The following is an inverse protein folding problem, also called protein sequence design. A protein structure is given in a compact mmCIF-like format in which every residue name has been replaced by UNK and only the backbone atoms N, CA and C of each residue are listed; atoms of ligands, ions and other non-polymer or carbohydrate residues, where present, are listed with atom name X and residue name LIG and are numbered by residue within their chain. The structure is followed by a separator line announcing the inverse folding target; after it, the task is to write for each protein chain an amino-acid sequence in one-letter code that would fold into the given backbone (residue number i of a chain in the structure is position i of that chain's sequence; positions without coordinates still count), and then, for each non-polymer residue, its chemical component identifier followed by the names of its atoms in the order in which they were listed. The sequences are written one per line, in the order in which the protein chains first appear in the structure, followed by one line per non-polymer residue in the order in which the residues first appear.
data_IF_950463107387
#
_entry.id   IF_950463107387
#
_cell.length_a   1.000
_cell.length_b   1.000
_cell.length_c   1.000
_cell.angle_alpha   90.00
_cell.angle_beta   90.00
_cell.angle_gamma   90.00
#
_symmetry.space_group_name_H-M   'P 1'
#
loop_
_entity.id
_entity.type
_entity.pdbx_description
1 polymer ?
#
# COMPACT_ATOMS: atom_id res chain seq x y z
N UNK A 1 -15.38 -14.07 -12.56
CA UNK A 1 -13.85 -14.27 -12.24
C UNK A 1 -14.04 -12.62 -11.17
N UNK A 2 -13.22 -12.70 -10.34
CA UNK A 2 -13.06 -11.56 -9.25
C UNK A 2 -12.45 -10.60 -10.20
N UNK A 3 -12.66 -9.13 -9.34
CA UNK A 3 -11.41 -8.07 -9.99
C UNK A 3 -10.56 -8.00 -9.46
N UNK A 4 -9.23 -7.92 -10.77
CA UNK A 4 -8.03 -7.39 -10.20
C UNK A 4 -7.66 -6.34 -9.93
N UNK A 5 -6.65 -6.00 -8.95
CA UNK A 5 -5.84 -4.50 -9.16
C UNK A 5 -4.67 -4.93 -9.46
N UNK A 6 -4.09 -3.60 -9.87
CA UNK A 6 -2.44 -3.47 -10.88
C UNK A 6 -1.86 -2.43 -9.87
N UNK A 7 -0.70 -2.75 -9.70
CA UNK A 7 0.29 -1.70 -8.78
C UNK A 7 1.56 -1.66 -9.80
N UNK A 8 1.76 -0.21 -9.82
CA UNK A 8 3.10 -0.21 -11.13
C UNK A 8 3.67 0.61 -9.69
N UNK A 9 5.24 -0.23 -9.80
CA UNK A 9 6.10 0.33 -8.70
C UNK A 9 7.02 1.04 -9.76
N UNK A 10 7.05 2.27 -9.15
CA UNK A 10 7.96 3.43 -9.46
C UNK A 10 9.17 3.04 -8.68
N UNK A 11 10.40 2.95 -8.67
CA UNK A 11 11.72 2.75 -7.62
C UNK A 11 12.51 3.57 -7.58
N UNK A 12 12.15 4.89 -8.14
CA UNK A 12 13.28 6.27 -8.19
C UNK A 12 12.61 6.80 -6.59
N UNK A 13 13.55 7.64 -5.76
CA UNK A 13 13.73 8.70 -4.87
C UNK A 13 14.18 9.78 -5.09
N UNK A 14 13.73 11.21 -4.94
CA UNK A 14 14.82 12.31 -4.27
C UNK A 14 15.83 12.24 -3.83
N UNK A 15 15.65 11.56 -2.36
CA UNK A 15 16.29 10.80 -1.63
C UNK A 15 15.93 9.63 -0.61
N UNK A 16 16.70 9.28 0.00
CA UNK A 16 16.38 7.97 0.78
C UNK A 16 15.82 8.30 2.45
N UNK A 17 14.59 8.09 2.57
CA UNK A 17 14.69 8.42 4.22
C UNK A 17 14.87 7.43 4.88
N UNK A 18 15.70 7.29 6.40
CA UNK A 18 16.43 6.73 6.78
C UNK A 18 15.69 5.30 7.68
N UNK A 19 14.06 5.78 7.68
CA UNK A 19 13.36 4.21 7.97
C UNK A 19 12.30 3.87 6.59
N UNK A 20 13.00 3.65 5.73
CA UNK A 20 12.66 3.29 4.56
C UNK A 20 12.92 2.02 4.30
N UNK A 21 12.42 0.86 4.11
CA UNK A 21 12.78 -0.09 3.63
C UNK A 21 12.26 -0.63 2.27
N UNK A 22 11.40 0.13 1.54
CA UNK A 22 10.71 -0.26 0.45
C UNK A 22 11.96 -0.23 -0.72
N UNK A 23 11.44 -0.75 -1.10
CA UNK A 23 12.48 -0.99 -3.29
C UNK A 23 12.75 0.47 -3.94
N UNK A 24 13.44 1.32 -2.90
CA UNK A 24 13.94 2.70 -3.73
C UNK A 24 15.25 3.24 -3.64
N UNK A 25 15.57 3.36 -4.39
CA UNK A 25 16.71 3.93 -5.63
C UNK A 25 16.87 5.42 -5.50
N UNK A 26 18.33 6.13 -5.02
CA UNK A 26 18.41 7.22 -5.19
C UNK A 26 19.20 7.52 -6.86
N UNK A 27 18.99 8.15 -7.84
CA UNK A 27 19.25 8.44 -9.08
C UNK A 27 19.45 10.10 -9.20
N UNK A 28 20.45 10.29 -9.76
CA UNK A 28 20.87 11.81 -10.26
C UNK A 28 20.13 11.91 -12.19
N UNK A 29 20.07 11.07 -12.35
CA UNK A 29 20.11 10.60 -14.32
C UNK A 29 18.74 9.18 -14.45
N UNK A 30 17.73 9.51 -14.74
CA UNK A 30 16.62 8.27 -15.15
C UNK A 30 16.36 8.51 -16.71
N UNK A 31 16.57 7.19 -17.27
CA UNK A 31 16.25 7.36 -18.60
C UNK A 31 14.31 6.90 -18.37
N UNK A 32 13.61 7.72 -18.22
CA UNK A 32 12.13 7.96 -18.10
C UNK A 32 11.47 7.33 -19.53
N UNK A 33 12.35 7.82 -20.73
CA UNK A 33 11.71 7.02 -21.64
C UNK A 33 11.96 5.79 -21.64
N UNK A 34 13.02 4.35 -21.73
CA UNK A 34 13.28 3.47 -21.54
C UNK A 34 12.29 2.66 -20.51
N UNK A 35 12.27 3.38 -19.21
CA UNK A 35 11.24 2.70 -17.87
C UNK A 35 9.97 2.70 -18.35
N UNK A 36 8.91 4.37 -19.39
CA UNK A 36 7.84 3.90 -19.54
C UNK A 36 8.25 2.75 -20.70
N UNK A 37 8.73 2.57 -21.69
CA UNK A 37 8.68 1.46 -22.27
C UNK A 37 8.45 0.03 -22.08
N UNK A 38 9.54 -0.33 -21.25
CA UNK A 38 9.63 -1.24 -20.41
C UNK A 38 8.33 -1.44 -19.73
N UNK A 39 8.17 -0.33 -18.62
CA UNK A 39 6.69 -0.69 -17.65
C UNK A 39 5.73 -0.94 -18.57
N UNK A 40 5.34 -0.74 -20.02
CA UNK A 40 4.39 -0.49 -20.44
C UNK A 40 4.21 -2.29 -21.60
N UNK A 41 5.98 -2.64 -21.86
CA UNK A 41 5.70 -4.08 -22.43
C UNK A 41 5.56 -4.56 -21.05
N UNK A 42 6.24 -4.64 -19.80
CA UNK A 42 5.65 -5.95 -18.88
C UNK A 42 4.16 -5.68 -18.64
N UNK A 43 3.59 -4.60 -18.53
CA UNK A 43 1.72 -4.68 -18.51
C UNK A 43 1.44 -5.26 -19.43
N UNK A 44 1.63 -5.16 -21.08
CA UNK A 44 0.88 -5.93 -21.80
C UNK A 44 1.11 -7.38 -21.81
N UNK A 45 2.31 -8.21 -21.53
CA UNK A 45 2.70 -9.40 -21.21
C UNK A 45 2.18 -10.06 -20.24
N UNK A 46 1.84 -9.42 -18.76
CA UNK A 46 1.07 -9.70 -17.77
C UNK A 46 -0.56 -9.74 -18.56
N UNK A 47 -1.04 -8.81 -18.84
CA UNK A 47 -2.38 -8.66 -18.96
C UNK A 47 -2.49 -9.63 -20.19
N UNK A 48 -1.71 -10.20 -20.99
CA UNK A 48 -1.77 -11.21 -21.87
C UNK A 48 -2.13 -12.53 -21.35
N UNK A 49 -1.41 -12.95 -20.31
CA UNK A 49 -1.28 -14.19 -19.12
C UNK A 49 -2.75 -14.04 -18.46
N UNK A 50 -2.80 -13.02 -17.77
CA UNK A 50 -4.17 -12.64 -16.66
C UNK A 50 -5.35 -13.39 -17.62
N UNK A 51 -5.75 -12.96 -18.99
CA UNK A 51 -6.75 -12.46 -20.08
C UNK A 51 -7.14 -14.09 -20.32
N UNK A 52 -6.39 -15.13 -20.27
CA UNK A 52 -6.01 -16.04 -20.98
C UNK A 52 -7.90 -16.79 -20.96
N UNK A 53 -8.25 -16.46 -20.47
CA UNK A 53 -9.89 -16.99 -20.22
C UNK A 53 -11.17 -15.85 -20.43
N UNK A 54 -10.58 -14.55 -21.08
CA UNK A 54 -11.06 -13.47 -21.28
C UNK A 54 -10.62 -12.08 -20.46
N UNK A 55 -11.22 -11.34 -20.81
CA UNK A 55 -10.80 -10.05 -20.07
C UNK A 55 -11.42 -10.09 -18.55
N UNK A 56 -10.23 -9.80 -18.18
CA UNK A 56 -10.15 -9.57 -16.56
C UNK A 56 -10.77 -8.27 -16.27
N UNK A 57 -11.84 -8.01 -15.32
CA UNK A 57 -12.35 -6.85 -14.40
C UNK A 57 -11.26 -5.73 -13.75
N UNK A 58 -11.13 -4.79 -14.10
CA UNK A 58 -9.59 -4.03 -13.64
C UNK A 58 -10.65 -3.35 -12.59
N UNK A 59 -10.39 -3.23 -10.86
CA UNK A 59 -10.68 -2.24 -10.19
C UNK A 59 -9.81 -0.89 -9.29
N UNK A 60 -8.58 -1.42 -9.67
CA UNK A 60 -7.45 -0.25 -9.16
C UNK A 60 -6.39 -0.44 -10.23
N UNK A 61 -5.63 0.89 -10.28
CA UNK A 61 -4.21 0.89 -10.34
C UNK A 61 -3.59 1.72 -9.56
N UNK A 62 -2.51 1.34 -8.71
CA UNK A 62 -1.73 2.01 -7.97
C UNK A 62 -0.56 2.31 -8.46
N UNK A 63 0.16 3.82 -7.72
CA UNK A 63 1.57 4.04 -8.59
C UNK A 63 2.10 4.77 -7.48
N UNK A 64 3.11 3.30 -7.27
CA UNK A 64 3.53 3.25 -5.88
C UNK A 64 5.37 2.91 -5.40
N UNK A 65 5.75 3.28 -4.63
CA UNK A 65 7.15 2.05 -4.62
C UNK A 65 8.30 3.09 -3.83
N UNK A 66 8.71 3.79 -4.83
CA UNK A 66 9.84 4.92 -4.01
C UNK A 66 8.58 6.49 -4.30
N UNK A 67 9.38 7.50 -4.96
CA UNK A 67 8.73 8.48 -5.63
C UNK A 67 7.40 8.46 -6.65
N UNK A 68 6.45 7.83 -6.71
CA UNK A 68 6.00 7.76 -8.28
C UNK A 68 5.75 8.77 -9.20
N UNK A 69 5.39 10.23 -8.34
CA UNK A 69 5.26 11.72 -8.49
C UNK A 69 7.01 12.29 -9.13
N UNK A 70 7.62 11.53 -9.17
CA UNK A 70 8.88 11.96 -9.68
C UNK A 70 8.62 11.47 -11.37
N UNK A 71 7.85 10.56 -11.72
CA UNK A 71 7.61 9.64 -13.13
C UNK A 71 7.18 10.86 -13.87
N UNK A 72 7.38 10.87 -15.44
CA UNK A 72 6.54 12.22 -16.13
C UNK A 72 5.14 11.49 -16.26
N UNK A 73 4.10 12.86 -15.93
CA UNK A 73 2.65 12.54 -16.26
C UNK A 73 2.37 11.92 -17.38
N UNK A 74 2.75 12.12 -17.95
CA UNK A 74 3.02 11.57 -19.98
C UNK A 74 2.85 9.65 -19.94
N UNK A 75 4.18 9.66 -18.84
CA UNK A 75 3.98 8.13 -18.70
C UNK A 75 3.06 7.41 -17.53
N UNK A 76 2.48 7.84 -16.74
CA UNK A 76 1.33 7.56 -16.34
C UNK A 76 0.25 7.47 -16.86
N UNK A 77 -0.37 8.14 -18.02
CA UNK A 77 -1.17 8.77 -18.50
C UNK A 77 -1.20 7.53 -19.39
N UNK A 78 -0.34 7.11 -20.30
CA UNK A 78 0.15 5.71 -21.35
C UNK A 78 -0.18 4.35 -20.55
N UNK A 79 0.36 4.61 -19.27
CA UNK A 79 0.26 3.10 -18.59
C UNK A 79 -1.46 2.81 -18.25
N UNK A 80 -2.53 3.69 -17.77
CA UNK A 80 -3.54 4.35 -17.45
C UNK A 80 -4.41 3.44 -18.65
N UNK A 81 -4.09 4.24 -20.17
CA UNK A 81 -4.73 3.47 -21.44
C UNK A 81 -4.07 2.65 -21.40
N UNK A 82 -3.14 1.82 -21.82
CA UNK A 82 -3.13 0.72 -21.69
C UNK A 82 -3.36 -0.41 -21.20
N UNK A 83 -3.36 -0.20 -19.51
CA UNK A 83 -4.69 -0.63 -18.61
C UNK A 83 -5.82 -0.76 -18.94
N UNK A 84 -6.60 0.54 -18.97
CA UNK A 84 -8.01 0.59 -19.80
C UNK A 84 -7.90 -0.34 -21.18
N UNK A 85 -7.23 -0.39 -22.19
CA UNK A 85 -7.62 -1.39 -22.96
C UNK A 85 -7.17 -2.37 -22.90
N UNK A 86 -6.21 -3.14 -22.43
CA UNK A 86 -6.09 -4.19 -21.99
C UNK A 86 -7.14 -4.86 -21.21
N UNK A 87 -7.37 -4.54 -20.31
CA UNK A 87 -8.43 -4.68 -19.43
C UNK A 87 -9.87 -4.48 -19.19
N UNK A 88 -11.27 -4.82 -18.38
CA UNK A 88 -12.38 -4.18 -18.39
C UNK A 88 -12.32 -3.03 -17.33
N UNK A 89 -12.56 -2.05 -17.49
CA UNK A 89 -12.27 -0.96 -16.24
C UNK A 89 -13.71 -1.34 -15.63
N UNK A 90 -13.93 -1.54 -14.19
CA UNK A 90 -15.04 -0.98 -12.96
C UNK A 90 -14.91 0.54 -13.40
N UNK A 91 -16.45 0.81 -13.17
CA UNK A 91 -16.96 2.28 -13.51
C UNK A 91 -16.73 3.12 -12.77
N UNK A 92 -16.22 3.02 -11.58
CA UNK A 92 -15.73 3.20 -10.31
C UNK A 92 -14.36 3.25 -10.13
N UNK A 93 -13.31 2.82 -11.16
CA UNK A 93 -12.07 2.13 -11.01
C UNK A 93 -11.43 3.18 -10.07
N UNK A 94 -10.38 2.99 -9.34
CA UNK A 94 -9.49 4.07 -8.47
C UNK A 94 -8.74 3.80 -8.98
N UNK A 95 -7.58 4.90 -9.15
CA UNK A 95 -6.29 5.52 -9.70
C UNK A 95 -5.82 6.24 -8.77
N UNK A 96 -4.61 5.65 -8.15
CA UNK A 96 -4.09 6.06 -7.17
C UNK A 96 -2.52 6.38 -7.41
N UNK A 97 -1.69 7.34 -6.56
CA UNK A 97 -0.60 7.99 -7.40
C UNK A 97 -0.39 8.38 -5.64
N UNK A 98 0.80 7.65 -5.25
CA UNK A 98 1.89 8.48 -4.19
C UNK A 98 2.58 9.29 -4.50
N UNK A 99 3.11 10.18 -3.40
CA UNK A 99 3.70 11.82 -3.85
C UNK A 99 3.86 12.40 -2.61
N UNK A 100 5.43 13.00 -2.45
CA UNK A 100 5.62 13.63 -1.48
C UNK A 100 5.09 15.21 -1.55
N UNK A 101 4.80 15.77 -0.79
CA UNK A 101 4.54 17.04 -0.38
C UNK A 101 5.07 18.17 -0.41
N UNK A 102 5.78 18.02 -1.56
CA UNK A 102 7.09 18.71 -1.81
C UNK A 102 6.42 19.78 -2.97
N UNK A 103 6.57 21.57 -3.10
CA UNK A 103 6.52 22.42 -3.99
C UNK A 103 6.70 21.97 -5.43
N UNK A 104 7.76 21.34 -5.98
CA UNK A 104 7.76 20.84 -7.18
C UNK A 104 6.99 19.35 -7.48
N UNK A 105 6.35 18.79 -6.87
CA UNK A 105 5.74 17.61 -7.09
C UNK A 105 4.23 17.98 -6.77
N UNK A 106 3.71 19.40 -6.08
CA UNK A 106 2.77 19.72 -6.01
C UNK A 106 2.11 20.16 -7.36
N UNK A 107 2.98 20.78 -8.07
CA UNK A 107 2.93 21.82 -9.59
C UNK A 107 2.55 20.86 -10.37
N UNK A 108 3.04 19.45 -10.58
CA UNK A 108 2.84 18.20 -11.62
C UNK A 108 1.58 17.74 -11.05
N UNK A 109 1.05 17.65 -9.82
CA UNK A 109 -0.20 17.65 -9.15
C UNK A 109 -1.88 17.41 -10.88
N UNK A 110 -1.72 18.54 -11.00
CA UNK A 110 -2.41 18.74 -12.20
C UNK A 110 -2.60 17.94 -13.53
N UNK A 111 -0.73 17.77 -13.62
CA UNK A 111 -0.63 17.13 -14.89
C UNK A 111 -1.54 15.53 -14.29
N UNK A 112 -0.97 15.27 -13.43
CA UNK A 112 -1.59 13.48 -13.00
C UNK A 112 -3.03 13.35 -13.05
N UNK A 113 -4.30 14.72 -12.64
CA UNK A 113 -5.66 14.70 -12.60
C UNK A 113 -5.39 14.63 -14.20
N UNK A 114 -4.90 15.40 -14.88
CA UNK A 114 -5.49 14.96 -16.42
C UNK A 114 -5.08 13.81 -16.81
N UNK A 115 -4.12 13.67 -16.46
CA UNK A 115 -3.31 11.96 -17.12
C UNK A 115 -4.34 10.47 -16.62
N UNK A 116 -5.65 10.98 -15.56
CA UNK A 116 -6.73 10.04 -15.04
C UNK A 116 -6.13 9.52 -14.17
N UNK A 117 -5.27 10.37 -13.05
CA UNK A 117 -5.09 10.31 -11.60
C UNK A 117 -6.51 10.30 -11.13
N UNK A 118 -7.14 9.67 -10.29
CA UNK A 118 -8.42 10.11 -9.41
C UNK A 118 -8.19 9.92 -7.75
N UNK A 119 -6.84 9.25 -7.37
CA UNK A 119 -7.03 9.38 -6.03
C UNK A 119 -5.09 9.98 -5.82
N UNK A 120 -5.14 10.93 -4.64
CA UNK A 120 -3.49 11.02 -4.71
C UNK A 120 -2.98 10.72 -3.00
N UNK A 121 -2.64 10.18 -2.53
CA UNK A 121 -1.75 9.90 -1.03
C UNK A 121 -0.03 10.57 -1.19
N UNK A 122 -0.61 11.47 -0.16
CA UNK A 122 0.93 12.44 -0.07
C UNK A 122 1.23 12.00 1.61
N UNK A 123 2.94 11.62 1.07
CA UNK A 123 3.58 11.23 2.31
C UNK A 123 3.92 12.39 3.04
N UNK A 124 3.08 12.80 4.20
CA UNK A 124 3.25 14.42 5.08
C UNK A 124 4.49 13.85 6.03
N UNK A 125 3.64 12.02 6.89
CA UNK A 125 4.31 11.46 7.97
C UNK A 125 4.41 12.45 9.10
N UNK A 126 5.05 13.73 9.25
CA UNK A 126 4.46 14.65 10.89
C UNK A 126 3.85 16.09 10.68
N UNK A 127 3.53 16.82 11.70
CA UNK A 127 3.43 18.06 11.78
C UNK A 127 4.23 18.57 12.71
N UNK A 128 4.87 18.37 12.44
CA UNK A 128 6.26 18.61 13.28
C UNK A 128 7.21 18.58 12.85
N UNK A 129 8.15 19.96 13.02
CA UNK A 129 9.75 20.17 12.01
C UNK A 129 10.46 19.13 12.70
N UNK A 130 10.66 18.54 13.93
CA UNK A 130 12.17 18.05 14.87
C UNK A 130 11.99 16.96 14.05
N UNK A 131 10.61 16.57 14.56
CA UNK A 131 9.77 15.09 13.63
C UNK A 131 10.11 14.94 12.22
N UNK A 132 9.81 15.96 11.54
CA UNK A 132 10.09 15.80 9.71
C UNK A 132 11.69 15.15 9.75
N UNK A 133 12.84 16.06 10.36
CA UNK A 133 14.07 16.31 10.28
C UNK A 133 14.03 14.96 10.67
N UNK A 134 14.10 14.14 12.16
CA UNK A 134 14.28 12.80 12.49
C UNK A 134 14.16 11.96 11.57
N UNK A 135 12.92 12.12 10.58
CA UNK A 135 12.59 11.14 9.62
C UNK A 135 12.84 11.63 8.17
N UNK A 136 13.92 12.29 8.57
CA UNK A 136 14.53 12.89 7.08
C UNK A 136 14.00 13.25 6.03
N UNK A 137 12.57 14.12 6.44
CA UNK A 137 12.22 14.72 4.85
C UNK A 137 12.64 16.30 4.67
N UNK A 138 12.06 16.15 3.37
CA UNK A 138 12.87 17.32 2.90
C UNK A 138 11.72 18.63 2.54
N UNK A 139 10.47 18.24 2.84
CA UNK A 139 9.81 19.15 3.05
C UNK A 139 9.28 20.01 4.82
N UNK A 140 8.65 21.11 5.00
CA UNK A 140 8.16 21.59 6.17
C UNK A 140 6.77 21.36 6.52
N UNK A 141 5.88 21.69 7.72
CA UNK A 141 4.59 21.62 7.63
C UNK A 141 4.23 22.71 6.91
N UNK A 142 4.62 23.74 6.41
CA UNK A 142 3.74 24.52 5.76
C UNK A 142 3.84 24.26 4.30
N UNK A 143 5.01 23.32 3.88
CA UNK A 143 4.70 22.69 2.41
C UNK A 143 4.27 21.87 2.23
N UNK A 144 3.65 21.26 3.49
CA UNK A 144 2.79 19.44 4.14
C UNK A 144 1.34 20.21 3.30
N UNK A 145 1.26 21.29 4.47
CA UNK A 145 -0.38 22.03 4.43
C UNK A 145 -1.06 22.16 2.98
N UNK A 146 -0.06 23.64 2.43
CA UNK A 146 -0.25 23.83 0.78
C UNK A 146 -0.40 22.73 -0.28
N UNK A 147 0.50 21.68 0.28
CA UNK A 147 0.18 20.04 -0.78
C UNK A 147 -0.92 19.88 -0.59
N UNK A 148 -2.08 19.52 1.02
CA UNK A 148 -2.90 19.44 0.85
C UNK A 148 -3.80 19.96 0.29
N UNK A 149 -4.31 21.33 0.75
CA UNK A 149 -5.00 21.61 0.24
C UNK A 149 -4.88 21.96 -1.40
N UNK A 150 -3.69 22.42 -1.79
CA UNK A 150 -3.62 21.74 -3.33
C UNK A 150 -4.20 20.99 -3.74
N UNK A 151 -3.82 19.39 -3.46
CA UNK A 151 -4.51 17.86 -3.93
C UNK A 151 -6.20 18.28 -3.94
N UNK A 152 -6.81 18.83 -2.25
CA UNK A 152 -7.95 18.88 -1.86
C UNK A 152 -8.69 19.59 -2.99
N UNK A 153 -8.22 20.68 -4.12
CA UNK A 153 -8.76 21.35 -5.47
C UNK A 153 -8.53 20.50 -6.10
N UNK A 154 -7.74 19.52 -6.41
CA UNK A 154 -7.62 18.85 -7.39
C UNK A 154 -7.74 17.88 -7.68
N UNK A 155 -7.45 16.74 -6.66
CA UNK A 155 -8.54 15.39 -6.99
C UNK A 155 -9.79 14.90 -5.89
N UNK A 156 -10.53 13.90 -6.63
CA UNK A 156 -11.59 13.84 -6.02
C UNK A 156 -11.51 12.58 -4.39
N UNK A 157 -10.43 12.25 -4.47
CA UNK A 157 -10.15 11.20 -3.21
C UNK A 157 -8.14 12.35 -2.53
N UNK A 158 -8.37 12.48 -1.77
CA UNK A 158 -7.07 12.60 -0.85
C UNK A 158 -6.68 11.56 0.10
N UNK A 159 -5.79 11.19 0.13
CA UNK A 159 -5.17 10.52 1.69
C UNK A 159 -3.99 11.20 2.14
N UNK A 160 -3.20 10.88 3.41
CA UNK A 160 -2.50 11.20 3.37
C UNK A 160 -1.75 10.35 4.49
N UNK A 161 -0.37 10.09 4.46
CA UNK A 161 0.34 8.97 5.95
C UNK A 161 0.72 10.21 7.30
N UNK A 162 0.82 9.55 8.33
CA UNK A 162 1.48 10.25 8.83
C UNK A 162 2.43 8.95 9.83
N UNK A 163 3.31 9.42 10.55
CA UNK A 163 4.17 8.36 11.34
C UNK A 163 3.96 8.77 12.97
N UNK A 164 3.54 7.42 13.68
CA UNK A 164 3.55 8.17 15.15
C UNK A 164 4.38 6.91 15.86
N UNK A 165 4.23 7.24 17.07
CA UNK A 165 4.91 6.03 18.21
C UNK A 165 6.59 6.27 17.87
N UNK A 166 7.17 7.81 17.47
CA UNK A 166 8.37 8.39 17.20
C UNK A 166 9.19 8.48 18.98
N UNK A 167 10.73 8.28 18.77
CA UNK A 167 11.55 8.35 20.01
C UNK A 167 10.61 9.50 20.65
N UNK A 168 10.52 9.72 21.93
CA UNK A 168 10.05 10.00 23.31
C UNK A 168 8.22 11.12 23.21
N UNK A 169 7.61 10.31 21.51
CA UNK A 169 6.13 10.77 21.50
C UNK A 169 5.71 10.47 22.86
N UNK A 170 4.90 11.10 23.64
CA UNK A 170 4.14 10.62 24.76
C UNK A 170 2.40 10.80 23.77
N UNK A 171 1.85 10.18 24.47
CA UNK A 171 0.50 9.62 23.98
C UNK A 171 -0.61 11.15 24.15
N UNK A 172 0.13 12.18 24.64
CA UNK A 172 -1.03 13.57 24.99
C UNK A 172 -0.22 14.24 23.89
N UNK A 173 0.84 14.18 23.86
CA UNK A 173 1.80 14.95 22.09
C UNK A 173 1.28 14.22 21.01
N UNK A 174 0.82 13.03 20.66
CA UNK A 174 0.45 12.13 19.57
C UNK A 174 -0.88 12.68 19.63
N UNK A 175 -2.11 12.57 20.48
CA UNK A 175 -2.93 13.28 20.40
C UNK A 175 -3.41 14.51 19.78
N UNK A 176 -2.47 15.31 20.21
CA UNK A 176 -2.45 16.91 19.75
C UNK A 176 -2.18 16.92 18.28
N UNK A 177 -1.10 16.36 17.78
CA UNK A 177 -0.97 16.00 16.38
C UNK A 177 -1.68 15.41 15.80
N UNK A 178 -2.34 14.06 16.02
CA UNK A 178 -3.33 13.64 15.36
C UNK A 178 -4.70 14.28 15.12
N UNK A 179 -5.24 15.04 16.31
CA UNK A 179 -6.27 16.32 15.79
C UNK A 179 -6.00 17.14 15.13
N UNK A 180 -4.49 17.52 14.92
CA UNK A 180 -4.55 18.82 13.39
C UNK A 180 -4.62 17.89 12.23
N UNK A 181 -4.20 17.23 12.17
CA UNK A 181 -3.85 15.94 11.27
C UNK A 181 -5.36 15.76 10.73
N UNK A 182 -6.17 15.14 11.95
CA UNK A 182 -7.81 14.64 11.26
C UNK A 182 -8.77 15.89 10.72
N UNK A 183 -8.43 17.47 11.26
CA UNK A 183 -9.06 18.10 11.08
C UNK A 183 -8.15 19.10 9.44
N UNK A 184 -7.32 18.17 8.90
CA UNK A 184 -6.85 18.61 7.79
C UNK A 184 -7.05 17.18 6.70
N UNK A 185 -7.68 16.50 7.28
CA UNK A 185 -7.77 14.65 6.58
C UNK A 185 -9.54 14.93 5.63
N UNK A 186 -9.47 14.44 4.98
CA UNK A 186 -10.94 14.51 3.64
C UNK A 186 -11.40 13.47 4.21
N UNK A 187 -11.33 11.97 3.93
CA UNK A 187 -12.01 11.07 3.64
C UNK A 187 -11.20 9.80 4.05
N UNK A 188 -9.85 9.96 4.08
CA UNK A 188 -8.61 8.30 4.23
C UNK A 188 -7.37 9.51 4.84
N UNK A 189 -6.86 8.67 5.51
CA UNK A 189 -5.74 8.54 6.23
C UNK A 189 -4.72 7.28 6.32
N UNK A 190 -3.85 7.59 6.22
CA UNK A 190 -2.91 6.29 6.87
C UNK A 190 -2.12 7.15 7.92
N UNK A 191 -2.33 6.20 9.22
CA UNK A 191 -1.38 6.95 10.43
C UNK A 191 -0.48 4.97 10.73
N UNK A 192 0.64 4.72 10.29
CA UNK A 192 1.60 4.00 10.56
C UNK A 192 2.24 4.22 12.45
N UNK A 193 2.47 3.35 12.79
CA UNK A 193 3.50 3.31 14.09
C UNK A 193 4.84 2.67 13.45
N UNK A 194 5.93 3.91 13.87
CA UNK A 194 7.31 3.74 13.43
C UNK A 194 7.85 2.67 13.85
N UNK A 195 8.23 1.72 12.99
CA UNK A 195 8.82 0.20 12.78
C UNK A 195 10.34 0.46 12.91
N UNK A 196 11.16 -0.54 12.93
CA UNK A 196 12.51 -0.79 12.66
C UNK A 196 12.96 -1.36 11.50
N UNK A 197 12.65 -1.41 10.67
CA UNK A 197 12.76 -2.41 9.20
C UNK A 197 14.36 -2.91 9.15
N UNK A 198 14.89 -3.96 8.85
CA UNK A 198 16.01 -4.67 8.63
C UNK A 198 16.83 -3.88 7.36
N UNK A 199 18.24 -4.05 7.23
CA UNK A 199 18.05 -2.81 6.21
C UNK A 199 18.40 -1.74 6.12
N UNK A 200 17.47 -0.89 6.85
CA UNK A 200 17.46 0.45 7.13
C UNK A 200 18.53 1.12 7.70
N UNK A 201 18.78 2.32 7.78
CA UNK A 201 19.57 3.17 8.37
C UNK A 201 19.29 3.08 9.96
N UNK A 202 17.99 3.15 10.31
CA UNK A 202 17.06 3.47 11.75
C UNK A 202 17.62 2.11 12.42
N UNK A 203 17.65 1.09 11.64
CA UNK A 203 17.91 -0.49 12.09
C UNK A 203 19.68 -0.11 12.69
N UNK A 204 20.39 0.49 12.46
CA UNK A 204 22.28 0.60 12.55
C UNK A 204 21.73 1.73 13.97
N UNK A 205 20.90 2.71 13.41
CA UNK A 205 21.00 3.62 14.69
C UNK A 205 20.47 2.93 16.08
N UNK A 206 19.16 2.23 16.23
CA UNK A 206 18.52 1.80 17.25
C UNK A 206 19.43 0.76 17.53
N UNK A 207 20.07 0.12 16.64
CA UNK A 207 21.41 -1.06 17.57
C UNK A 207 22.03 -0.82 18.39
N UNK A 208 22.75 0.66 17.60
CA UNK A 208 23.71 1.06 18.43
C UNK A 208 23.24 2.07 19.73
N UNK A 209 21.68 2.20 20.01
CA UNK A 209 21.20 3.14 21.18
C UNK A 209 20.94 4.42 20.95
N UNK A 210 20.85 4.79 19.54
CA UNK A 210 20.88 6.36 19.31
C UNK A 210 19.48 6.93 19.31
N UNK A 211 18.23 5.73 19.64
CA UNK A 211 17.09 6.14 19.94
C UNK A 211 16.39 5.22 20.65
N UNK A 212 15.09 4.99 21.15
CA UNK A 212 14.08 4.02 21.26
C UNK A 212 13.07 4.32 21.14
N UNK A 213 12.29 3.36 20.90
CA UNK A 213 10.79 3.31 20.41
C UNK A 213 9.70 2.92 21.51
N UNK A 214 8.57 3.68 21.45
CA UNK A 214 8.19 3.09 22.88
C UNK A 214 7.04 1.44 22.08
N UNK A 215 7.49 0.56 23.43
CA UNK A 215 7.28 -0.19 23.50
C UNK A 215 6.08 -1.23 24.64
N UNK A 216 5.30 -2.39 24.42
CA UNK A 216 4.44 -2.76 25.11
C UNK A 216 3.34 -2.23 24.95
N UNK A 217 2.95 -1.71 26.41
CA UNK A 217 1.50 -1.16 26.62
C UNK A 217 2.05 0.27 26.15
N UNK A 218 2.76 0.85 26.53
CA UNK A 218 2.80 2.57 25.68
C UNK A 218 2.49 2.22 24.13
N UNK A 219 2.78 1.63 22.89
CA UNK A 219 2.79 1.40 21.97
C UNK A 219 1.29 0.91 21.88
N UNK A 220 0.78 0.17 23.12
CA UNK A 220 -0.52 -0.39 22.55
C UNK A 220 -1.47 0.80 22.97
N UNK A 221 -1.20 1.64 23.78
CA UNK A 221 -1.83 3.08 24.21
C UNK A 221 -1.99 4.03 23.08
N UNK A 222 -1.16 3.94 22.58
CA UNK A 222 -0.22 5.26 21.40
C UNK A 222 -1.51 4.52 19.86
N UNK A 223 -1.81 3.00 20.01
CA UNK A 223 -2.66 2.96 19.21
C UNK A 223 -3.99 2.88 19.33
N UNK A 224 -4.72 2.54 20.67
CA UNK A 224 -5.95 2.55 20.93
C UNK A 224 -6.27 4.32 20.95
N UNK A 225 -5.44 5.07 21.19
CA UNK A 225 -5.82 6.75 21.21
C UNK A 225 -5.47 6.88 19.83
N UNK A 226 -5.05 6.07 18.71
CA UNK A 226 -5.01 6.71 17.50
C UNK A 226 -6.44 6.04 16.87
N UNK A 227 -6.75 5.05 17.34
CA UNK A 227 -8.63 4.76 16.72
C UNK A 227 -9.24 5.31 17.26
N UNK A 228 -9.41 5.95 18.63
CA UNK A 228 -9.92 6.98 19.40
C UNK A 228 -10.39 8.34 18.63
N UNK A 229 -9.32 8.56 18.30
CA UNK A 229 -9.15 10.45 17.87
C UNK A 229 -9.87 10.18 16.31
N UNK A 230 -9.20 9.03 15.98
CA UNK A 230 -9.89 9.00 14.77
C UNK A 230 -11.50 9.30 13.87
N UNK A 231 -11.65 7.77 15.32
CA UNK A 231 -13.57 7.85 15.40
C UNK A 231 -14.23 8.73 15.80
N UNK A 232 -13.81 9.80 16.12
CA UNK A 232 -14.31 11.25 16.37
C UNK A 232 -14.80 11.66 15.45
N UNK A 233 -13.81 11.93 14.27
CA UNK A 233 -13.74 12.49 13.24
C UNK A 233 -14.55 11.56 11.90
N UNK A 234 -15.23 10.62 12.29
CA UNK A 234 -15.96 9.43 11.75
C UNK A 234 -14.86 9.23 10.24
N UNK A 235 -13.56 9.02 11.02
CA UNK A 235 -13.00 8.06 10.55
C UNK A 235 -12.44 6.35 11.45
N UNK A 236 -12.70 5.35 10.66
CA UNK A 236 -12.78 4.14 11.44
C UNK A 236 -11.96 3.50 10.76
N UNK A 237 -11.12 2.63 11.40
CA UNK A 237 -10.22 1.52 10.90
C UNK A 237 -10.80 0.72 9.99
N UNK A 238 -10.69 0.36 8.81
CA UNK A 238 -10.97 -1.07 8.15
C UNK A 238 -9.96 -2.08 7.78
N UNK A 239 -8.69 -1.43 8.39
CA UNK A 239 -7.50 -2.52 8.66
C UNK A 239 -6.26 -1.59 9.98
N UNK A 240 -5.33 -2.51 9.74
CA UNK A 240 -4.28 -1.70 11.34
C UNK A 240 -3.82 -0.24 11.37
N UNK A 241 -3.17 -0.11 9.99
CA UNK A 241 -2.78 1.01 9.70
C UNK A 241 -3.52 2.34 8.71
N UNK A 242 -4.79 1.82 8.23
CA UNK A 242 -5.69 2.63 7.17
C UNK A 242 -6.95 3.47 7.70
N UNK A 243 -7.48 3.94 7.86
CA UNK A 243 -8.39 5.07 8.22
C UNK A 243 -9.55 5.85 7.25
N UNK A 244 -10.92 5.22 7.55
CA UNK A 244 -11.35 5.90 6.25
C UNK A 244 -13.07 6.70 6.88
N UNK A 245 -14.10 7.40 6.18
CA UNK A 245 -15.32 7.17 6.21
C UNK A 245 -15.90 5.88 5.38
N UNK A 246 -17.07 5.57 5.72
CA UNK A 246 -17.21 4.48 5.37
C UNK A 246 -17.43 4.43 3.80
N UNK A 247 -16.92 3.68 3.18
CA UNK A 247 -17.55 3.89 1.75
C UNK A 247 -15.97 4.40 0.77
N UNK A 248 -15.47 5.08 1.84
CA UNK A 248 -14.14 5.86 1.53
C UNK A 248 -12.43 5.13 1.38
N UNK A 249 -13.11 3.74 1.92
CA UNK A 249 -11.70 2.66 1.82
C UNK A 249 -10.49 2.59 0.63
N UNK A 250 -9.68 2.38 0.67
CA UNK A 250 -8.65 2.00 -0.42
C UNK A 250 -8.83 0.70 -1.31
N UNK A 251 -9.55 1.16 -2.40
CA UNK A 251 -9.80 -0.25 -3.30
C UNK A 251 -8.62 -1.30 -3.43
N UNK A 252 -7.40 -0.49 -3.55
CA UNK A 252 -6.19 -1.50 -4.00
C UNK A 252 -5.47 -2.22 -2.53
N UNK A 253 -5.91 -1.31 -1.73
CA UNK A 253 -5.70 -1.80 0.25
C UNK A 253 -6.45 -3.49 0.22
N UNK A 254 -7.86 -2.99 0.09
CA UNK A 254 -8.92 -3.96 0.24
C UNK A 254 -8.68 -5.32 -0.89
N UNK A 255 -8.32 -4.83 -2.05
CA UNK A 255 -7.71 -6.49 -2.86
C UNK A 255 -6.63 -6.59 -2.06
N UNK A 256 -5.37 -6.43 -2.01
CA UNK A 256 -4.51 -7.42 -1.28
C UNK A 256 -5.03 -8.18 0.30
N UNK A 257 -5.41 -7.23 1.22
CA UNK A 257 -6.11 -7.49 3.02
C UNK A 257 -7.30 -9.04 2.45
N UNK A 258 -8.27 -8.62 1.47
CA UNK A 258 -9.43 -9.78 1.16
C UNK A 258 -8.64 -10.86 -0.08
N UNK A 259 -6.98 -10.65 0.05
CA UNK A 259 -6.77 -12.05 -0.87
C UNK A 259 -6.81 -12.05 -2.11
N UNK A 260 -7.46 -10.84 -2.98
CA UNK A 260 -7.31 -11.12 -3.95
C UNK A 260 -6.08 -10.89 -5.03
N UNK A 261 -6.41 -10.62 -6.63
CA UNK A 261 -5.96 -11.27 -7.75
C UNK A 261 -5.15 -9.63 -7.66
N UNK A 262 -3.46 -9.70 -8.02
CA UNK A 262 -2.86 -8.42 -8.68
C UNK A 262 -1.93 -9.13 -9.38
N UNK A 263 -2.10 -7.84 -10.19
CA UNK A 263 -0.55 -7.44 -10.94
C UNK A 263 0.26 -6.37 -10.37
N UNK A 264 1.64 -6.88 -10.52
CA UNK A 264 2.62 -5.77 -9.88
C UNK A 264 3.74 -5.69 -11.13
N UNK A 265 4.52 -4.74 -11.60
CA UNK A 265 5.28 -4.51 -12.54
C UNK A 265 6.15 -3.67 -12.24
N UNK A 266 7.25 -3.45 -12.75
CA UNK A 266 8.36 -2.55 -12.47
C UNK A 266 8.95 -2.81 -11.49
N UNK A 267 10.19 -2.55 -11.14
CA UNK A 267 11.28 -2.64 -10.56
C UNK A 267 11.07 -3.28 -9.24
N UNK A 268 11.02 -4.90 -8.75
CA UNK A 268 10.51 -4.89 -7.55
C UNK A 268 9.48 -5.23 -7.26
N UNK A 269 8.30 -5.40 -7.87
CA UNK A 269 7.15 -5.22 -7.72
C UNK A 269 6.60 -6.89 -7.79
N UNK A 270 5.55 -7.23 -6.55
CA UNK A 270 5.36 -8.94 -6.38
C UNK A 270 4.07 -8.74 -7.20
N UNK A 271 3.25 -10.33 -7.65
CA UNK A 271 2.20 -10.71 -7.97
C UNK A 271 1.76 -11.34 -6.98
N UNK A 272 0.20 -11.84 -6.97
CA UNK A 272 -0.55 -13.09 -7.07
C UNK A 272 -0.99 -12.90 -8.24
N UNK A 273 -1.32 -13.88 -8.89
CA UNK A 273 -2.85 -13.81 -10.33
C UNK A 273 -2.98 -15.42 -9.83
N UNK A 274 -4.60 -15.22 -10.21
CA UNK A 274 -4.96 -16.96 -10.39
C UNK A 274 -5.15 -17.07 -12.08
N UNK A 275 -4.43 -17.78 -12.53
CA UNK A 275 -4.30 -18.67 -13.71
C UNK A 275 -5.65 -18.96 -14.27
N UNK A 276 -6.23 -19.44 -16.10
CA UNK A 276 -7.04 -19.82 -16.34
C UNK A 276 -7.11 -21.25 -15.92
N UNK A 277 -6.01 -21.95 -15.49
CA UNK A 277 -6.27 -23.46 -14.97
C UNK A 277 -6.61 -23.46 -13.12
N UNK A 278 -6.88 -22.04 -13.01
CA UNK A 278 -6.89 -22.04 -11.29
C UNK A 278 -6.01 -22.17 -10.20
N UNK A 279 -4.78 -22.34 -10.82
CA UNK A 279 -3.21 -22.02 -10.36
C UNK A 279 -3.18 -20.85 -10.07
N UNK A 280 -2.88 -20.62 -8.42
CA UNK A 280 -2.16 -19.16 -7.95
C UNK A 280 -0.85 -19.00 -8.05
N UNK A 281 -0.47 -18.19 -8.83
CA UNK A 281 1.19 -17.69 -8.99
C UNK A 281 1.70 -16.49 -8.21
N UNK A 282 2.26 -17.04 -7.75
CA UNK A 282 3.26 -15.86 -7.02
C UNK A 282 4.65 -15.58 -7.59
N UNK A 283 4.72 -14.03 -8.16
CA UNK A 283 5.60 -14.00 -8.40
C UNK A 283 6.53 -12.64 -8.13
N UNK A 284 7.70 -12.56 -8.71
CA UNK A 284 8.32 -11.22 -7.82
C UNK A 284 9.58 -10.69 -9.79
N UNK A 285 9.77 -9.39 -9.11
CA UNK A 285 10.62 -8.90 -10.11
C UNK A 285 11.76 -8.76 -9.96
N UNK A 286 12.75 -8.63 -10.60
CA UNK A 286 14.14 -7.99 -10.31
C UNK A 286 14.29 -6.75 -9.67
N UNK A 287 14.89 -6.59 -8.71
CA UNK A 287 14.58 -5.60 -7.47
C UNK A 287 16.05 -4.09 -7.95
N UNK A 288 16.72 -4.30 -8.74
CA UNK A 288 17.77 -3.50 -9.05
C UNK A 288 17.15 -3.04 -10.16
N UNK A 289 16.60 -1.52 -10.53
CA UNK A 289 16.26 -0.93 -11.36
C UNK A 289 16.49 -0.85 -12.92
N UNK A 290 18.20 -1.12 -13.20
CA UNK A 290 19.20 -0.83 -14.23
C UNK A 290 18.85 -2.11 -14.70
N UNK A 291 18.76 -3.59 -14.01
CA UNK A 291 19.12 -4.73 -14.27
C UNK A 291 17.66 -5.34 -14.50
N UNK A 292 16.62 -4.85 -13.88
CA UNK A 292 14.75 -5.19 -14.28
C UNK A 292 15.07 -5.08 -15.45
N UNK A 293 15.39 -2.98 -16.03
CA UNK A 293 15.29 -2.45 -17.27
C UNK A 293 15.32 -3.55 -18.34
N UNK A 294 17.24 -3.72 -18.38
CA UNK A 294 17.58 -4.59 -19.01
C UNK A 294 16.88 -6.15 -19.40
N UNK A 295 16.69 -6.76 -18.26
CA UNK A 295 16.20 -7.72 -18.82
C UNK A 295 14.73 -7.72 -18.98
N UNK A 296 13.74 -7.04 -18.80
CA UNK A 296 12.30 -6.19 -19.61
C UNK A 296 12.73 -6.12 -21.38
N UNK A 297 13.64 -4.82 -21.40
CA UNK A 297 14.04 -5.28 -22.81
C UNK A 297 14.53 -6.18 -23.67
N UNK A 298 15.49 -7.25 -23.28
CA UNK A 298 15.70 -8.48 -23.51
C UNK A 298 14.43 -10.05 -23.60
N UNK A 299 13.75 -10.13 -22.49
CA UNK A 299 12.83 -10.98 -22.60
C UNK A 299 11.37 -10.73 -22.34
N UNK A 300 11.19 -9.08 -22.63
CA UNK A 300 10.13 -8.65 -22.19
C UNK A 300 8.95 -8.86 -20.95
N UNK A 301 10.05 -9.16 -19.48
CA UNK A 301 9.65 -9.03 -18.46
C UNK A 301 10.74 -9.63 -17.70
N UNK A 302 11.10 -8.98 -16.13
CA UNK A 302 12.18 -9.06 -14.86
C UNK A 302 11.52 -10.09 -14.36
N UNK A 303 10.57 -11.05 -14.13
CA UNK A 303 10.45 -11.96 -13.57
C UNK A 303 11.95 -12.94 -12.83
N UNK A 304 12.00 -12.48 -11.57
CA UNK A 304 13.12 -13.99 -11.12
C UNK A 304 12.45 -14.95 -10.39
N UNK A 305 11.37 -14.68 -9.79
CA UNK A 305 10.92 -15.97 -8.82
C UNK A 305 9.52 -16.10 -9.23
N UNK A 306 8.92 -17.28 -9.37
CA UNK A 306 7.32 -17.45 -9.86
C UNK A 306 7.34 -18.77 -9.73
N UNK A 307 6.22 -19.26 -8.93
CA UNK A 307 5.91 -20.54 -8.03
C UNK A 307 4.36 -20.61 -8.54
N UNK A 308 3.79 -22.05 -8.16
CA UNK A 308 2.52 -22.01 -8.38
C UNK A 308 2.53 -22.42 -6.43
N UNK A 309 1.03 -20.74 -6.11
CA UNK A 309 1.14 -21.85 -4.15
C UNK A 309 0.57 -22.87 -4.05
N UNK A 310 0.57 -23.78 -3.19
CA UNK A 310 -0.02 -24.86 -2.67
C UNK A 310 -1.21 -24.58 -1.76
N UNK A 311 -2.49 -25.00 -1.99
CA UNK A 311 -3.81 -25.01 -1.63
C UNK A 311 -3.31 -24.45 0.18
N UNK A 312 -2.06 -25.08 1.01
CA UNK A 312 -2.08 -24.52 2.02
C UNK A 312 -1.40 -23.18 2.17
N UNK A 313 -0.64 -22.75 1.30
CA UNK A 313 0.14 -21.87 1.34
C UNK A 313 -0.87 -20.65 1.14
N UNK A 314 -1.69 -21.27 -0.22
CA UNK A 314 -3.07 -19.84 -0.22
C UNK A 314 -4.06 -19.65 1.11
N UNK A 315 -3.79 -20.78 1.98
CA UNK A 315 -4.77 -20.86 3.09
C UNK A 315 -4.55 -19.94 4.04
N UNK A 316 -3.03 -20.10 3.86
CA UNK A 316 -1.85 -18.94 5.30
C UNK A 316 -1.72 -17.76 4.57
N UNK A 317 -1.67 -17.42 3.61
CA UNK A 317 -1.25 -16.11 3.21
C UNK A 317 -2.85 -15.31 3.19
N UNK A 318 -4.13 -16.28 2.97
CA UNK A 318 -5.52 -15.30 2.95
C UNK A 318 -5.58 -15.33 4.58
N UNK A 319 -5.51 -15.74 5.42
CA UNK A 319 -5.48 -15.73 7.00
C UNK A 319 -4.35 -14.76 7.27
N UNK A 320 -3.36 -14.43 6.69
CA UNK A 320 -2.44 -13.24 7.30
C UNK A 320 -2.65 -11.59 7.10
N UNK A 321 -3.01 -12.00 5.25
CA UNK A 321 -3.82 -10.77 4.91
C UNK A 321 -5.43 -10.42 5.69
N UNK A 322 -6.36 -11.38 5.40
CA UNK A 322 -7.71 -11.24 6.09
C UNK A 322 -7.67 -10.97 7.82
N UNK A 323 -6.79 -11.34 8.90
CA UNK A 323 -6.66 -10.92 9.65
C UNK A 323 -6.64 -9.72 10.34
N UNK A 324 -5.68 -8.67 9.28
CA UNK A 324 -5.79 -6.88 9.18
C UNK A 324 -6.87 -6.48 9.19
N UNK A 325 -8.34 -7.28 8.60
CA UNK A 325 -9.10 -6.28 8.11
C UNK A 325 -10.00 -6.09 9.62
N UNK A 326 -10.46 -5.31 9.59
CA UNK A 326 -11.71 -5.17 10.68
C UNK A 326 -12.47 -5.84 10.48
N UNK A 327 -13.39 -6.19 9.43
CA UNK A 327 -14.53 -6.46 8.96
C UNK A 327 -14.25 -8.62 9.41
N UNK A 328 -12.69 -8.33 9.38
CA UNK A 328 -12.64 -10.54 9.42
C UNK A 328 -12.37 -11.08 8.23
N UNK A 329 -12.17 -12.17 8.02
CA UNK A 329 -12.07 -13.09 7.24
C UNK A 329 -13.12 -13.69 7.05
N UNK A 330 -14.08 -13.87 5.56
CA UNK A 330 -15.14 -14.49 5.65
C UNK A 330 -14.48 -16.01 5.24
N UNK A 331 -15.28 -16.89 5.45
CA UNK A 331 -14.25 -18.23 5.85
C UNK A 331 -14.81 -19.10 4.18
N UNK A 332 -15.78 -18.50 3.50
CA UNK A 332 -15.79 -18.90 2.30
C UNK A 332 -15.35 -18.66 1.03
N UNK A 333 -14.42 -16.85 1.62
CA UNK A 333 -13.65 -16.57 0.92
C UNK A 333 -12.08 -17.19 0.99
N UNK A 334 -11.66 -17.45 1.99
CA UNK A 334 -10.86 -18.90 2.39
C UNK A 334 -10.73 -20.31 1.39
N UNK A 335 -12.07 -21.03 1.37
CA UNK A 335 -12.20 -21.74 0.87
C UNK A 335 -11.91 -21.65 -0.46
N UNK A 336 -12.76 -20.53 -1.25
CA UNK A 336 -12.46 -20.22 -2.75
C UNK A 336 -11.21 -19.78 -3.08
N UNK A 337 -10.19 -19.16 -2.22
CA UNK A 337 -9.09 -19.33 -2.53
C UNK A 337 -7.59 -20.53 -2.06
N UNK A 338 -8.07 -21.30 -1.25
CA UNK A 338 -7.04 -22.04 -0.89
C UNK A 338 -7.22 -23.38 -1.71
N UNK A 339 -9.10 -23.62 -2.06
CA UNK A 339 -9.05 -25.15 -2.39
C UNK A 339 -9.21 -25.88 -1.17
N UNK A 340 -9.02 -25.30 0.06
CA UNK A 340 -9.33 -26.08 0.97
C UNK A 340 -10.81 -26.19 2.11
N UNK A 341 -11.10 -26.96 3.07
CA UNK A 341 -12.63 -26.14 3.72
C UNK A 341 -11.69 -25.81 4.92
N UNK A 342 -12.73 -24.59 5.44
CA UNK A 342 -11.77 -23.70 6.36
C UNK A 342 -11.49 -24.17 7.75
N UNK A 343 -11.75 -25.89 7.79
CA UNK A 343 -11.36 -26.24 8.94
C UNK A 343 -9.90 -27.06 8.89
N UNK A 344 -9.52 -27.05 7.40
CA UNK A 344 -8.62 -27.80 6.77
C UNK A 344 -7.32 -26.76 6.76
N UNK A 345 -7.46 -25.23 6.43
CA UNK A 345 -6.85 -23.95 6.86
C UNK A 345 -6.21 -23.36 7.97
N UNK A 346 -7.66 -24.00 8.83
CA UNK A 346 -6.86 -23.35 10.41
C UNK A 346 -7.14 -24.63 10.66
N UNK A 347 -6.05 -24.25 12.71
CA UNK A 347 -6.03 -24.97 13.57
C UNK A 347 -7.09 -24.29 14.63
N UNK A 348 -8.69 -25.40 14.38
CA UNK A 348 -9.41 -25.22 14.95
C UNK A 348 -9.64 -25.06 16.82
N UNK A 349 -8.76 -26.16 17.26
CA UNK A 349 -8.38 -26.29 18.41
C UNK A 349 -7.71 -25.02 19.09
N UNK A 350 -6.66 -24.34 18.44
CA UNK A 350 -6.27 -23.27 18.23
C UNK A 350 -7.00 -21.62 18.26
N UNK A 351 -8.10 -21.88 17.39
CA UNK A 351 -8.94 -20.79 17.25
C UNK A 351 -10.30 -21.13 18.36
N UNK A 352 -10.44 -22.26 18.61
CA UNK A 352 -11.03 -22.14 20.07
C UNK A 352 -10.23 -21.64 21.07
N UNK A 353 -9.21 -21.58 21.47
CA UNK A 353 -8.26 -20.98 22.37
C UNK A 353 -8.06 -19.68 22.39
N UNK A 354 -8.01 -19.37 21.27
CA UNK A 354 -8.00 -17.72 20.93
C UNK A 354 -9.33 -17.09 21.50
N UNK A 355 -10.78 -17.55 20.88
CA UNK A 355 -11.90 -16.74 21.34
C UNK A 355 -11.85 -17.08 22.27
N UNK A 356 -11.56 -18.00 23.06
CA UNK A 356 -12.20 -18.01 24.30
C UNK A 356 -11.06 -17.32 25.57
N UNK A 357 -10.00 -16.85 25.09
CA UNK A 357 -8.84 -15.94 25.65
C UNK A 357 -9.45 -14.45 25.04
N UNK A 358 -10.50 -14.02 24.28
CA UNK A 358 -11.06 -13.60 23.98
C UNK A 358 -10.19 -12.74 23.03
N UNK A 359 -8.96 -13.15 22.14
CA UNK A 359 -8.42 -12.45 21.33
C UNK A 359 -8.82 -12.52 19.78
N UNK A 360 -9.69 -13.55 19.47
CA UNK A 360 -10.73 -13.49 18.80
C UNK A 360 -12.07 -13.36 18.64
N UNK A 361 -12.89 -13.31 17.50
CA UNK A 361 -14.48 -12.94 18.02
C UNK A 361 -15.20 -13.68 16.35
N UNK A 362 -16.25 -14.07 16.03
CA UNK A 362 -17.00 -14.23 15.38
C UNK A 362 -18.23 -12.78 15.50
N UNK A 363 -17.99 -12.50 14.13
CA UNK A 363 -19.00 -11.35 13.70
C UNK A 363 -19.72 -11.59 12.62
N UNK A 364 -21.09 -11.35 12.58
CA UNK A 364 -21.85 -11.98 11.03
C UNK A 364 -21.73 -13.15 10.57
N UNK A 365 -20.87 -14.29 10.63
CA UNK A 365 -20.57 -15.41 10.21
C UNK A 365 -18.66 -14.57 9.97
N UNK A 366 -17.88 -13.88 10.22
CA UNK A 366 -16.95 -13.97 9.73
C UNK A 366 -15.92 -13.34 10.88
N UNK A 367 -14.86 -14.27 11.03
CA UNK A 367 -13.52 -14.34 12.22
C UNK A 367 -12.55 -12.93 11.82
N UNK A 368 -12.40 -12.54 12.76
CA UNK A 368 -12.19 -11.25 13.18
C UNK A 368 -11.19 -10.84 14.50
N UNK A 369 -9.98 -11.07 14.82
CA UNK A 369 -9.25 -10.61 15.75
C UNK A 369 -10.05 -9.33 16.40
N UNK A 370 -9.35 -9.71 17.94
CA UNK A 370 -10.43 -8.16 18.95
C UNK A 370 -9.15 -6.85 18.58
N UNK A 371 -9.56 -5.57 19.57
CA UNK A 371 -9.15 -4.75 18.94
C UNK A 371 -7.54 -4.98 20.09
N UNK A 372 -7.66 -5.85 21.70
CA UNK A 372 -6.98 -5.90 22.66
C UNK A 372 -6.05 -6.96 22.24
#
# INVERSE_FOLDING_TARGET
MESLALYIHWPFCAAKCPYCDFNSHVREKVDHAAFAAALRAELAREAARANGAGRRRLASIFFGGGTPSLMRPGTAAALIEDAQRLFDPLPDLEITLEANPTSVERDKLRDFRAAGVNRVSLGVQALDFAALSFLGRKHDVGEAIRALDFARETFPRVSFDMIYARPGQDEAAWRAELRRALALAADHLSLYQLTVEPGTQFATLHARGAFALPEGDEAARLYAATAEEAGRFGLLPYEISNYAKPGAESRHNLAYWRYGDYIGIGAGAHQRLTMPDGSLLAARRHRAPEEWLTRVQRDGHAVTEEEALSPRDRGREALLMGLRLTEGIDPARIEARSTLRFDQAVDMAMLETLCAEGLMTWRDGRLAATPD
#
